data_IF_731385164742
#
_entry.id   IF_731385164742
#
_cell.length_a   1.000
_cell.length_b   1.000
_cell.length_c   1.000
_cell.angle_alpha   90.00
_cell.angle_beta   90.00
_cell.angle_gamma   90.00
#
_symmetry.space_group_name_H-M   'P 1'
#
loop_
_entity.id
_entity.type
_entity.pdbx_description
1 polymer ?
#
# COMPACT_ATOMS: atom_id res chain seq x y z
N UNK A 1 -15.49 -29.48 -5.41
CA UNK A 1 -14.44 -30.10 -6.59
C UNK A 1 -13.71 -28.94 -7.23
N UNK A 2 -12.91 -27.93 -6.53
CA UNK A 2 -12.00 -26.88 -6.81
C UNK A 2 -11.01 -27.22 -7.72
N UNK A 3 -11.24 -26.30 -9.00
CA UNK A 3 -9.73 -26.44 -9.95
C UNK A 3 -8.80 -26.30 -9.74
N UNK A 4 -7.97 -26.67 -9.62
CA UNK A 4 -5.94 -26.43 -9.05
C UNK A 4 -5.54 -25.61 -10.56
N UNK A 5 -4.77 -24.53 -10.48
CA UNK A 5 -4.03 -24.38 -11.50
C UNK A 5 -2.49 -24.07 -11.40
N UNK A 6 -1.65 -24.89 -12.52
CA UNK A 6 -0.41 -24.29 -12.34
C UNK A 6 0.22 -22.75 -12.09
N UNK A 7 1.26 -22.73 -11.53
CA UNK A 7 2.11 -22.08 -11.28
C UNK A 7 3.28 -21.30 -12.25
N UNK A 8 2.75 -21.61 -13.76
CA UNK A 8 3.96 -21.18 -15.06
C UNK A 8 3.96 -19.76 -15.43
N UNK A 9 5.01 -18.80 -14.32
CA UNK A 9 5.74 -17.84 -14.89
C UNK A 9 7.33 -18.10 -14.84
N UNK A 10 7.46 -17.08 -15.77
CA UNK A 10 9.23 -16.47 -16.08
C UNK A 10 10.41 -17.03 -14.63
N UNK A 11 9.77 -16.95 -13.72
CA UNK A 11 10.47 -17.37 -12.27
C UNK A 11 10.51 -18.87 -12.07
N UNK A 12 9.30 -19.51 -12.31
CA UNK A 12 9.36 -21.14 -12.10
C UNK A 12 10.24 -21.64 -12.88
N UNK A 13 10.55 -21.33 -14.23
CA UNK A 13 11.45 -21.84 -14.99
C UNK A 13 12.86 -21.65 -14.66
N UNK A 14 13.24 -20.51 -14.09
CA UNK A 14 14.05 -20.51 -13.56
C UNK A 14 14.73 -21.09 -12.22
N UNK A 15 13.36 -21.48 -11.55
CA UNK A 15 13.81 -22.38 -10.55
C UNK A 15 13.95 -23.66 -10.42
N UNK A 16 12.89 -24.04 -11.89
CA UNK A 16 12.79 -25.88 -12.18
C UNK A 16 14.47 -25.78 -12.92
N UNK A 17 15.18 -24.84 -13.60
CA UNK A 17 16.45 -25.35 -13.94
C UNK A 17 17.84 -25.09 -13.35
N UNK A 18 17.28 -24.94 -11.70
CA UNK A 18 18.21 -24.80 -10.49
C UNK A 18 18.14 -26.17 -9.72
N UNK A 19 16.82 -26.66 -9.74
CA UNK A 19 16.64 -28.29 -8.63
C UNK A 19 16.89 -29.01 -9.51
N UNK A 20 16.99 -29.09 -11.38
CA UNK A 20 17.09 -30.51 -11.65
C UNK A 20 18.74 -30.33 -11.44
N UNK A 21 19.61 -29.74 -10.89
CA UNK A 21 21.09 -29.95 -10.89
C UNK A 21 21.26 -30.84 -9.67
N UNK A 22 20.51 -30.82 -9.09
CA UNK A 22 20.75 -31.81 -7.61
C UNK A 22 19.73 -32.99 -7.90
N UNK A 23 20.52 -34.02 -7.82
CA UNK A 23 20.15 -35.75 -7.82
C UNK A 23 19.38 -36.06 -6.54
N UNK A 24 17.86 -35.78 -6.33
CA UNK A 24 17.61 -36.77 -4.80
C UNK A 24 15.96 -37.13 -5.87
N UNK A 25 16.02 -38.83 -6.24
CA UNK A 25 15.41 -39.58 -6.45
C UNK A 25 14.40 -39.28 -4.99
N UNK A 26 12.67 -39.26 -5.31
CA UNK A 26 12.28 -40.45 -4.59
C UNK A 26 10.55 -40.18 -5.18
N UNK A 27 9.91 -41.21 -4.95
CA UNK A 27 8.20 -41.57 -5.61
C UNK A 27 7.51 -40.79 -4.57
N UNK A 28 6.22 -40.61 -5.39
CA UNK A 28 5.24 -40.32 -5.01
C UNK A 28 4.24 -40.50 -3.76
N UNK A 29 4.29 -39.48 -2.93
CA UNK A 29 3.03 -39.48 -2.11
C UNK A 29 2.81 -37.58 -1.89
N UNK A 30 2.06 -36.91 -2.65
CA UNK A 30 1.64 -35.80 -2.77
C UNK A 30 0.37 -35.66 -1.66
N UNK A 31 0.71 -35.32 -0.60
CA UNK A 31 -0.39 -34.53 0.10
C UNK A 31 0.58 -32.86 1.46
N UNK A 32 -0.18 -32.16 1.47
CA UNK A 32 0.03 -31.02 2.28
C UNK A 32 1.50 -30.60 3.30
N UNK A 33 2.71 -31.03 2.85
CA UNK A 33 3.70 -31.15 3.78
C UNK A 33 4.39 -29.69 3.15
N UNK A 34 4.26 -29.43 2.54
CA UNK A 34 4.48 -28.36 2.01
C UNK A 34 4.46 -26.01 2.92
N UNK A 35 3.09 -26.42 3.08
CA UNK A 35 2.60 -25.64 3.25
C UNK A 35 2.08 -25.38 5.21
N UNK A 36 2.61 -26.93 6.09
CA UNK A 36 2.83 -27.13 7.28
C UNK A 36 4.56 -27.12 7.54
N UNK A 37 4.81 -27.00 6.78
CA UNK A 37 7.04 -27.05 6.59
C UNK A 37 7.04 -25.74 6.78
N UNK A 38 6.31 -24.72 5.56
CA UNK A 38 6.65 -23.18 5.62
C UNK A 38 6.10 -22.95 6.99
N UNK A 39 5.28 -22.98 7.88
CA UNK A 39 4.94 -22.15 9.06
C UNK A 39 5.63 -22.83 10.29
N UNK A 40 6.13 -24.02 10.23
CA UNK A 40 6.90 -24.72 11.22
C UNK A 40 8.14 -23.92 10.80
N UNK A 41 9.19 -23.82 9.80
CA UNK A 41 10.08 -23.07 9.41
C UNK A 41 9.94 -21.47 9.71
N UNK A 42 8.88 -21.07 9.73
CA UNK A 42 8.62 -19.56 10.06
C UNK A 42 8.57 -19.58 10.97
N UNK A 43 7.64 -20.24 12.45
CA UNK A 43 8.03 -20.63 13.46
C UNK A 43 9.89 -20.41 14.19
N UNK A 44 10.39 -21.47 13.22
CA UNK A 44 11.94 -21.88 13.51
C UNK A 44 12.92 -20.51 13.18
N UNK A 45 12.75 -19.76 12.21
CA UNK A 45 13.48 -18.70 11.51
C UNK A 45 12.96 -17.71 12.64
N UNK A 46 11.90 -17.42 13.63
CA UNK A 46 11.84 -16.61 14.44
C UNK A 46 11.94 -16.81 15.70
N UNK A 47 12.12 -18.24 15.84
CA UNK A 47 12.72 -18.77 17.58
C UNK A 47 14.09 -18.38 17.23
N UNK A 48 14.99 -18.56 15.75
CA UNK A 48 16.16 -18.03 15.91
C UNK A 48 16.07 -16.80 15.71
N UNK A 49 15.88 -15.92 15.58
CA UNK A 49 15.88 -14.24 15.38
C UNK A 49 16.28 -13.63 16.92
N UNK A 50 17.68 -14.00 17.28
CA UNK A 50 18.13 -12.99 18.20
C UNK A 50 17.87 -11.41 18.26
N UNK A 51 16.87 -10.94 19.23
CA UNK A 51 16.51 -9.96 19.72
C UNK A 51 18.22 -8.99 19.49
N UNK A 52 18.31 -8.13 18.11
CA UNK A 52 19.83 -7.46 18.25
C UNK A 52 20.12 -6.28 19.53
N UNK A 53 19.04 -6.17 19.95
CA UNK A 53 18.77 -4.91 21.57
C UNK A 53 19.22 -5.71 22.48
N UNK A 54 18.19 -7.11 22.47
CA UNK A 54 18.02 -7.64 24.32
C UNK A 54 18.76 -8.88 24.35
N UNK A 55 19.44 -9.46 23.17
CA UNK A 55 19.75 -10.89 23.27
C UNK A 55 18.94 -12.26 23.42
N UNK A 56 17.59 -11.77 23.86
CA UNK A 56 16.93 -12.80 24.31
C UNK A 56 16.42 -13.85 23.43
N UNK A 57 16.22 -15.00 23.19
CA UNK A 57 15.18 -15.73 22.11
C UNK A 57 13.94 -15.50 22.57
N UNK A 58 13.39 -15.49 21.60
CA UNK A 58 11.68 -15.37 21.55
C UNK A 58 11.16 -16.85 22.17
N UNK A 59 10.25 -16.65 23.44
CA UNK A 59 9.89 -17.73 23.67
C UNK A 59 8.37 -18.48 23.22
N UNK A 60 7.87 -17.50 22.06
CA UNK A 60 6.71 -17.83 21.71
C UNK A 60 4.92 -16.96 22.47
N UNK A 61 5.59 -16.35 23.33
CA UNK A 61 5.04 -15.62 23.84
C UNK A 61 5.06 -13.93 23.54
N UNK A 62 3.86 -13.82 22.56
CA UNK A 62 2.98 -12.32 22.16
C UNK A 62 2.26 -11.85 22.52
N UNK A 63 2.73 -10.74 24.16
CA UNK A 63 1.91 -9.93 24.81
C UNK A 63 1.68 -9.09 23.67
N UNK A 64 0.23 -8.43 24.26
CA UNK A 64 -0.77 -7.49 23.54
C UNK A 64 -0.29 -6.27 23.13
N UNK A 65 0.73 -5.78 23.27
CA UNK A 65 1.70 -4.68 22.89
C UNK A 65 2.67 -5.41 21.41
N UNK A 66 2.41 -6.63 21.50
CA UNK A 66 3.78 -7.45 19.99
C UNK A 66 2.65 -7.54 19.07
N UNK A 67 1.04 -7.87 19.52
CA UNK A 67 -0.14 -8.11 18.80
C UNK A 67 -0.68 -7.07 18.12
N UNK A 68 -0.58 -5.92 18.92
CA UNK A 68 -0.85 -4.39 18.00
C UNK A 68 0.45 -3.74 17.41
N UNK A 69 1.79 -4.55 17.76
CA UNK A 69 2.73 -4.63 16.59
C UNK A 69 2.26 -4.83 15.95
N UNK A 70 1.49 -5.99 15.06
CA UNK A 70 1.15 -6.26 14.16
C UNK A 70 -0.14 -5.62 13.00
N UNK A 71 -0.46 -4.96 13.98
CA UNK A 71 -1.35 -3.26 13.21
C UNK A 71 -0.69 -1.98 12.81
N UNK A 72 0.79 -2.16 13.15
CA UNK A 72 1.51 -0.60 12.64
C UNK A 72 2.30 -2.09 11.25
N UNK A 73 2.18 -3.21 11.20
CA UNK A 73 2.31 -3.97 9.96
C UNK A 73 1.00 -3.34 9.08
N UNK A 74 0.57 -3.09 9.23
CA UNK A 74 -0.86 -3.19 8.23
C UNK A 74 -1.84 -4.21 8.29
N UNK A 75 -1.37 -4.83 9.38
CA UNK A 75 -2.80 -6.22 9.17
C UNK A 75 -3.76 -5.95 10.07
N UNK A 76 -4.81 -5.64 9.43
CA UNK A 76 -6.10 -4.76 9.62
C UNK A 76 -6.99 -6.17 10.81
N UNK A 77 -7.79 -5.50 11.81
CA UNK A 77 -8.55 -7.01 12.60
C UNK A 77 -8.22 -8.16 12.34
N UNK A 78 -9.27 -8.43 11.19
CA UNK A 78 -9.26 -9.51 11.17
C UNK A 78 -8.39 -10.48 10.44
N UNK A 79 -7.40 -9.93 9.85
CA UNK A 79 -6.13 -10.48 9.29
C UNK A 79 -5.39 -10.54 10.43
N UNK A 80 -5.72 -9.88 11.76
CA UNK A 80 -4.89 -10.13 12.74
C UNK A 80 -5.47 -11.11 13.87
N UNK A 81 -7.15 -11.45 13.81
CA UNK A 81 -7.54 -12.81 14.22
C UNK A 81 -7.75 -14.03 13.58
N UNK A 82 -6.98 -13.91 12.01
CA UNK A 82 -6.86 -15.20 11.34
C UNK A 82 -5.00 -15.28 11.75
N UNK A 83 -4.23 -15.06 11.89
CA UNK A 83 -2.79 -14.83 12.32
C UNK A 83 -2.56 -15.39 13.66
N UNK A 84 -3.46 -15.03 14.79
CA UNK A 84 -3.81 -15.37 16.19
C UNK A 84 -4.56 -16.95 16.09
N UNK A 85 -5.11 -16.96 15.10
CA UNK A 85 -5.81 -17.99 15.00
C UNK A 85 -4.67 -19.40 14.60
N UNK A 86 -4.12 -18.68 13.80
CA UNK A 86 -3.43 -19.52 12.84
C UNK A 86 -2.12 -19.83 13.83
N UNK A 87 -1.21 -19.15 14.72
CA UNK A 87 -0.54 -19.25 15.40
C UNK A 87 -0.75 -20.25 17.09
N UNK A 88 -2.30 -20.14 17.10
CA UNK A 88 -3.14 -20.45 18.58
C UNK A 88 -2.61 -20.22 19.38
N UNK A 89 -2.39 -18.35 19.29
CA UNK A 89 -3.30 -17.77 20.26
C UNK A 89 -4.16 -16.92 20.75
N UNK A 90 -3.89 -16.09 21.42
CA UNK A 90 -5.67 -15.92 22.08
C UNK A 90 -6.11 -14.51 21.04
N UNK A 91 -6.97 -14.28 20.86
CA UNK A 91 -7.76 -13.29 19.59
C UNK A 91 -7.12 -11.74 20.19
N UNK A 92 -6.99 -11.11 19.33
CA UNK A 92 -6.31 -9.59 19.37
C UNK A 92 -7.91 -9.20 20.17
N UNK A 93 -7.33 -7.81 20.70
CA UNK A 93 -7.90 -7.22 21.22
C UNK A 93 -9.60 -6.95 20.88
N UNK A 94 -11.21 -6.58 21.21
CA UNK A 94 -11.68 -6.79 20.46
C UNK A 94 -11.89 -5.74 19.64
N UNK A 95 -13.09 -5.45 18.46
CA UNK A 95 -13.14 -4.44 17.40
C UNK A 95 -13.21 -3.23 17.72
N UNK A 96 -14.12 -2.85 19.21
CA UNK A 96 -14.07 -1.15 19.31
C UNK A 96 -13.03 -1.01 19.57
N UNK A 97 -12.07 -1.69 20.96
CA UNK A 97 -11.35 -1.23 21.10
C UNK A 97 -9.97 -1.33 20.34
N UNK A 98 -9.75 -1.78 19.40
CA UNK A 98 -8.82 -2.02 17.85
C UNK A 98 -8.99 -0.35 16.86
N UNK A 99 -11.17 -0.14 17.19
CA UNK A 99 -11.08 0.58 16.04
C UNK A 99 -10.56 2.20 17.12
N UNK A 100 -10.87 2.39 18.25
CA UNK A 100 -10.34 3.45 19.23
C UNK A 100 -9.00 3.84 19.10
N UNK A 101 -8.27 2.45 19.08
CA UNK A 101 -6.82 2.61 18.95
C UNK A 101 -6.30 2.99 17.67
N UNK A 102 -7.03 2.65 16.51
CA UNK A 102 -6.32 3.48 15.20
C UNK A 102 -7.50 5.09 15.19
N UNK A 103 -8.55 5.00 15.76
CA UNK A 103 -8.71 7.04 15.67
C UNK A 103 -8.11 7.68 16.35
N UNK A 104 -7.22 7.29 17.37
CA UNK A 104 -6.54 8.22 18.16
C UNK A 104 -4.77 7.64 17.75
N UNK A 105 -4.67 6.85 16.84
CA UNK A 105 -3.26 7.04 15.86
C UNK A 105 -3.66 7.86 14.86
N UNK A 106 -4.58 7.62 14.06
CA UNK A 106 -4.55 8.06 12.71
C UNK A 106 -4.30 9.50 12.25
N UNK A 107 -4.73 10.64 13.54
CA UNK A 107 -4.48 12.18 13.51
C UNK A 107 -2.44 12.37 13.59
N UNK A 108 -2.29 11.27 15.21
CA UNK A 108 -0.67 11.40 14.60
C UNK A 108 -0.30 11.05 13.89
N UNK A 109 -0.41 9.96 13.14
CA UNK A 109 0.35 9.69 11.93
C UNK A 109 0.32 10.55 10.70
N UNK A 110 -0.95 11.76 10.39
CA UNK A 110 -1.21 12.47 9.39
C UNK A 110 -0.46 13.40 9.71
N UNK A 111 0.13 13.68 11.18
CA UNK A 111 0.92 14.82 11.39
C UNK A 111 2.03 14.53 11.24
N UNK A 112 2.54 13.55 11.50
CA UNK A 112 3.89 13.14 11.26
C UNK A 112 4.02 12.83 9.83
N UNK A 113 3.60 12.24 8.82
CA UNK A 113 3.36 12.22 7.38
C UNK A 113 3.55 13.91 6.88
N UNK A 114 2.47 14.36 7.13
CA UNK A 114 2.59 16.43 6.76
C UNK A 114 3.97 16.62 6.97
N UNK A 115 4.01 16.95 7.80
CA UNK A 115 5.45 16.66 8.47
C UNK A 115 6.85 16.23 7.65
N UNK A 116 6.54 15.22 7.60
CA UNK A 116 7.45 14.59 6.78
C UNK A 116 7.79 14.74 5.34
N UNK A 117 6.47 15.06 4.76
CA UNK A 117 6.86 15.53 3.22
C UNK A 117 7.04 16.93 3.17
N UNK A 118 6.78 17.80 3.84
CA UNK A 118 6.81 19.27 4.12
C UNK A 118 9.16 19.38 4.10
N UNK A 119 8.90 18.63 4.91
CA UNK A 119 10.61 18.53 5.17
C UNK A 119 11.10 17.78 3.72
N UNK A 120 10.95 16.83 3.24
CA UNK A 120 11.39 16.26 1.87
C UNK A 120 11.03 17.78 0.83
N UNK A 121 10.38 18.23 0.87
CA UNK A 121 9.90 19.36 -0.28
C UNK A 121 11.40 20.29 0.21
N UNK A 122 11.32 20.73 1.38
CA UNK A 122 12.16 21.94 1.80
C UNK A 122 13.48 21.45 1.26
N UNK A 123 13.95 20.14 1.82
CA UNK A 123 15.44 19.83 1.19
C UNK A 123 15.36 19.15 -0.45
N UNK A 124 14.46 19.11 -0.88
CA UNK A 124 14.29 19.00 -2.04
C UNK A 124 14.98 19.88 -2.75
N UNK A 125 14.28 21.76 -2.54
CA UNK A 125 13.73 23.00 -3.15
C UNK A 125 15.56 23.20 -2.80
N UNK A 126 15.99 22.97 -1.94
CA UNK A 126 17.33 23.94 -1.16
C UNK A 126 18.28 23.44 -2.23
N UNK A 127 18.26 21.68 -2.82
CA UNK A 127 19.42 21.08 -3.74
C UNK A 127 18.90 21.39 -5.12
N UNK A 128 17.68 21.70 -5.50
CA UNK A 128 17.37 22.13 -7.05
C UNK A 128 17.42 23.63 -7.17
N UNK A 129 18.00 24.20 -6.44
CA UNK A 129 18.04 25.95 -6.41
C UNK A 129 17.21 26.64 -6.84
N UNK A 130 15.99 25.69 -6.20
CA UNK A 130 14.44 26.23 -6.92
C UNK A 130 13.52 25.63 -6.63
N UNK A 131 12.20 26.21 -6.56
CA UNK A 131 11.00 25.30 -6.30
C UNK A 131 10.74 24.56 -7.52
N UNK A 132 11.31 24.48 -8.25
CA UNK A 132 11.12 23.50 -9.64
C UNK A 132 11.80 22.38 -9.60
N UNK A 133 11.08 21.26 -9.51
CA UNK A 133 11.21 20.13 -9.07
C UNK A 133 11.59 18.90 -10.15
N UNK A 134 12.11 17.93 -10.27
CA UNK A 134 12.26 17.03 -11.02
C UNK A 134 11.61 15.77 -10.47
N UNK A 135 10.33 14.97 -10.72
CA UNK A 135 9.88 13.88 -9.88
C UNK A 135 9.70 12.24 -10.53
N UNK A 136 9.55 11.62 -10.02
CA UNK A 136 8.62 10.03 -10.30
C UNK A 136 7.64 9.95 -9.28
N UNK A 137 6.67 9.58 -10.46
CA UNK A 137 5.54 8.98 -9.30
C UNK A 137 4.94 7.89 -10.04
N UNK A 138 4.60 7.03 -9.34
CA UNK A 138 4.22 5.62 -9.36
C UNK A 138 2.62 5.21 -7.95
N UNK A 139 2.19 3.67 -9.14
CA UNK A 139 1.17 4.09 -7.96
C UNK A 139 1.05 2.24 -7.68
N UNK A 140 0.60 1.80 -6.47
CA UNK A 140 0.55 0.79 -5.38
C UNK A 140 -1.05 0.73 -5.14
N UNK A 141 -1.47 -0.86 -5.37
CA UNK A 141 -2.78 -0.99 -5.37
C UNK A 141 -3.31 -2.29 -4.94
N UNK A 142 -4.05 -2.39 -4.01
CA UNK A 142 -4.78 -3.65 -2.61
C UNK A 142 -4.48 -4.79 -3.60
N UNK A 143 -4.49 -4.79 -4.70
CA UNK A 143 -5.14 -6.45 -5.21
C UNK A 143 -3.77 -6.72 -6.83
N UNK A 144 -3.12 -7.38 -7.34
CA UNK A 144 -2.90 -7.58 -8.41
C UNK A 144 -3.93 -7.46 -9.69
N UNK A 145 -3.70 -6.54 -11.01
CA UNK A 145 -4.80 -6.61 -11.70
C UNK A 145 -5.62 -6.02 -11.66
N UNK A 146 -6.43 -5.35 -12.73
CA UNK A 146 -7.19 -4.57 -13.30
C UNK A 146 -8.19 -4.37 -12.11
N UNK A 147 -8.80 -4.94 -11.45
CA UNK A 147 -10.06 -5.11 -10.77
C UNK A 147 -9.81 -4.32 -9.24
N UNK A 148 -8.53 -3.92 -8.27
CA UNK A 148 -8.24 -3.29 -7.23
C UNK A 148 -9.53 -2.08 -7.35
N UNK A 149 -9.79 -1.97 -5.50
CA UNK A 149 -10.99 -0.80 -5.55
C UNK A 149 -10.17 0.32 -4.57
N UNK A 150 -9.21 0.03 -4.47
CA UNK A 150 -7.90 0.97 -3.38
C UNK A 150 -6.38 1.25 -4.39
N UNK A 151 -5.81 2.06 -4.35
CA UNK A 151 -4.66 2.25 -4.65
C UNK A 151 -3.87 3.51 -4.01
N UNK A 152 -2.85 3.55 -3.91
CA UNK A 152 -1.92 4.80 -3.31
C UNK A 152 -1.01 5.51 -4.80
N UNK A 153 -1.21 6.26 -4.89
CA UNK A 153 -0.24 6.91 -5.64
C UNK A 153 0.72 7.94 -5.19
N UNK A 154 2.11 8.12 -5.38
CA UNK A 154 3.34 8.99 -4.41
C UNK A 154 3.75 9.41 -5.26
N UNK A 155 4.47 10.47 -4.88
CA UNK A 155 5.34 11.35 -5.44
C UNK A 155 6.69 11.58 -5.21
N UNK A 156 7.61 10.98 -5.96
CA UNK A 156 9.07 11.33 -5.19
C UNK A 156 9.82 12.25 -5.80
N UNK A 157 10.87 13.26 -5.24
CA UNK A 157 12.33 13.50 -5.40
C UNK A 157 12.93 13.00 -6.27
N UNK A 158 14.07 13.07 -7.38
CA UNK A 158 14.66 12.59 -8.04
C UNK A 158 16.66 12.79 -7.41
N UNK A 159 16.56 13.45 -6.44
CA UNK A 159 17.15 14.17 -6.10
C UNK A 159 18.26 12.96 -5.09
N UNK A 160 19.66 12.56 -5.24
CA UNK A 160 20.65 11.43 -4.95
C UNK A 160 19.74 10.64 -3.33
N UNK A 161 19.16 11.01 -2.62
CA UNK A 161 17.83 10.05 -1.93
C UNK A 161 16.77 10.75 -2.47
N UNK A 162 15.64 9.25 -2.80
CA UNK A 162 14.77 9.44 -3.26
C UNK A 162 13.25 9.90 -2.07
N UNK A 163 12.72 10.97 -2.05
CA UNK A 163 12.00 11.16 -0.77
C UNK A 163 10.16 11.08 -1.33
N UNK A 164 9.88 10.44 -0.44
CA UNK A 164 8.33 10.81 -0.37
C UNK A 164 7.88 12.42 -0.52
N UNK A 165 7.47 13.09 -1.41
CA UNK A 165 6.99 14.53 -1.54
C UNK A 165 5.62 14.87 -1.46
N UNK A 166 4.42 13.92 -1.81
CA UNK A 166 3.11 13.76 -1.60
C UNK A 166 2.68 12.30 -1.88
N UNK A 167 1.57 12.17 -1.65
CA UNK A 167 0.42 10.96 -1.84
C UNK A 167 -1.18 11.07 -1.70
N UNK A 168 -1.58 10.85 -2.93
CA UNK A 168 -2.93 10.21 -2.93
C UNK A 168 -3.49 9.08 -2.97
N UNK A 169 -4.14 9.06 -1.95
CA UNK A 169 -5.40 7.60 -1.80
C UNK A 169 -6.44 7.71 -2.54
N UNK A 170 -6.43 6.98 -3.62
CA UNK A 170 -7.78 6.23 -3.98
C UNK A 170 -8.63 5.40 -3.98
N UNK A 171 -9.51 5.43 -3.72
CA UNK A 171 -11.05 4.71 -3.72
C UNK A 171 -12.19 4.95 -4.66
N UNK A 172 -12.51 3.51 -4.53
CA UNK A 172 -13.80 3.15 -5.73
C UNK A 172 -14.81 2.61 -4.54
N UNK A 173 -14.12 2.47 -3.60
CA UNK A 173 -15.46 1.99 -1.99
C UNK A 173 -15.28 2.40 -1.07
N UNK A 174 -16.77 2.16 -0.09
CA UNK A 174 -16.89 2.83 1.05
C UNK A 174 -17.22 1.91 1.62
N UNK A 175 -16.47 1.67 2.98
CA UNK A 175 -16.99 0.70 3.65
C UNK A 175 -18.38 1.11 4.57
N UNK A 176 -18.48 2.22 4.66
CA UNK A 176 -19.43 2.45 5.68
C UNK A 176 -21.02 2.48 4.41
N UNK A 177 -20.36 2.81 3.07
CA UNK A 177 -21.25 3.20 2.41
C UNK A 177 -21.99 1.35 1.59
N UNK A 178 -20.97 0.72 1.88
CA UNK A 178 -21.24 -0.60 1.29
C UNK A 178 -21.91 -1.66 2.81
N UNK A 179 -21.82 -0.92 3.72
CA UNK A 179 -22.86 -1.26 4.93
C UNK A 179 -24.21 -0.74 5.07
N UNK A 180 -24.32 0.43 4.53
CA UNK A 180 -25.72 1.40 4.56
C UNK A 180 -26.90 0.53 3.47
N UNK A 181 -26.34 -0.41 2.84
CA UNK A 181 -27.07 -1.37 1.91
C UNK A 181 -27.94 -1.96 2.80
N UNK A 182 -27.25 -2.64 3.45
CA UNK A 182 -28.07 -3.93 4.64
C UNK A 182 -28.98 -3.51 5.28
N UNK A 183 -28.73 -1.88 5.79
CA UNK A 183 -30.00 -1.01 6.71
C UNK A 183 -30.89 -0.35 6.15
N UNK A 184 -30.93 -0.59 4.64
CA UNK A 184 -31.55 0.80 4.12
C UNK A 184 -33.22 0.24 4.02
N UNK A 185 -33.44 -1.01 4.36
CA UNK A 185 -35.06 -1.44 4.35
C UNK A 185 -35.36 -1.99 5.88
N UNK A 186 -34.20 -1.82 6.33
CA UNK A 186 -34.74 -2.94 7.67
C UNK A 186 -34.63 -1.22 8.64
N UNK A 187 -33.86 -0.49 8.84
CA UNK A 187 -34.13 1.02 9.48
C UNK A 187 -33.95 2.16 8.34
N UNK A 188 -35.03 2.67 7.76
CA UNK A 188 -34.94 3.42 6.90
C UNK A 188 -34.41 5.04 7.58
N UNK A 189 -35.21 5.26 8.39
CA UNK A 189 -34.51 6.29 9.73
C UNK A 189 -32.85 6.98 9.52
N UNK A 190 -31.90 5.32 10.47
CA UNK A 190 -30.59 5.37 10.77
C UNK A 190 -29.97 5.37 9.12
N UNK A 191 -30.99 4.33 8.31
CA UNK A 191 -30.17 5.08 6.54
C UNK A 191 -30.01 6.24 6.29
N UNK A 192 -31.18 6.93 5.94
CA UNK A 192 -31.12 8.43 5.89
C UNK A 192 -29.94 9.50 6.96
N UNK A 193 -29.92 9.49 8.16
CA UNK A 193 -29.20 9.65 8.97
C UNK A 193 -27.56 9.49 8.48
N UNK A 194 -26.94 8.24 8.75
CA UNK A 194 -25.49 8.31 8.18
C UNK A 194 -25.55 8.60 6.54
N UNK A 195 -26.54 8.55 5.62
CA UNK A 195 -26.21 8.62 4.74
C UNK A 195 -26.15 10.46 4.59
N UNK A 196 -26.48 11.10 5.67
CA UNK A 196 -26.39 12.10 5.28
C UNK A 196 -25.57 13.19 6.19
N UNK A 197 -24.11 12.35 7.01
CA UNK A 197 -23.57 12.66 8.12
C UNK A 197 -22.06 11.99 7.60
N UNK A 198 -22.24 10.95 7.08
CA UNK A 198 -21.13 10.43 6.75
C UNK A 198 -20.07 11.12 5.37
N UNK A 199 -18.75 10.73 5.93
CA UNK A 199 -17.98 11.68 4.42
C UNK A 199 -17.49 10.13 4.08
N UNK A 200 -18.02 10.75 2.46
CA UNK A 200 -17.95 9.18 1.96
C UNK A 200 -16.39 8.84 1.68
N UNK A 201 -15.84 7.85 1.45
CA UNK A 201 -14.21 7.92 1.45
C UNK A 201 -14.35 7.49 -0.43
N UNK A 202 -14.87 7.36 -1.14
CA UNK A 202 -14.95 7.19 -2.53
C UNK A 202 -14.93 8.48 -3.61
N UNK A 203 -13.79 8.41 -4.24
CA UNK A 203 -12.96 9.83 -4.60
C UNK A 203 -12.44 9.31 -5.71
N UNK A 204 -12.76 7.89 -6.36
CA UNK A 204 -12.51 7.85 -7.66
C UNK A 204 -13.81 6.83 -8.21
N UNK A 205 -14.04 7.52 -9.71
CA UNK A 205 -14.94 6.88 -10.03
C UNK A 205 -14.74 5.92 -11.35
N UNK A 206 -13.55 5.86 -12.22
CA UNK A 206 -12.86 5.85 -13.08
C UNK A 206 -12.39 4.66 -12.85
N UNK A 207 -11.66 3.83 -14.38
CA UNK A 207 -11.38 2.56 -14.38
C UNK A 207 -9.91 2.59 -13.19
N UNK A 208 -9.62 1.03 -12.61
CA UNK A 208 -8.70 0.77 -11.24
C UNK A 208 -7.12 1.14 -12.38
N UNK A 209 -7.14 0.73 -13.64
CA UNK A 209 -6.00 1.19 -14.72
C UNK A 209 -5.83 2.86 -14.19
N UNK A 210 -6.68 3.46 -14.34
CA UNK A 210 -6.48 5.13 -14.73
C UNK A 210 -6.04 5.85 -13.25
N UNK A 211 -6.43 5.01 -11.62
CA UNK A 211 -5.85 5.85 -10.62
C UNK A 211 -4.71 6.34 -10.65
N UNK A 212 -4.00 5.47 -11.19
CA UNK A 212 -2.30 6.31 -10.97
C UNK A 212 -2.33 7.62 -11.96
N UNK A 213 -3.18 7.34 -13.02
CA UNK A 213 -3.26 9.05 -13.58
C UNK A 213 -3.77 9.88 -13.27
N UNK A 214 -4.78 9.70 -12.58
CA UNK A 214 -5.48 10.62 -11.91
C UNK A 214 -5.02 10.74 -10.66
N UNK A 215 -4.53 10.07 -9.56
CA UNK A 215 -3.66 10.13 -8.89
C UNK A 215 -2.41 11.41 -8.68
N UNK A 216 -1.55 10.93 -10.03
CA UNK A 216 -0.69 11.85 -9.77
C UNK A 216 -1.13 13.59 -10.83
N UNK A 217 -1.86 13.01 -11.83
CA UNK A 217 -2.78 14.25 -11.75
C UNK A 217 -2.95 15.22 -10.49
N UNK A 218 -3.75 14.74 -9.85
CA UNK A 218 -4.18 15.81 -8.41
C UNK A 218 -2.79 15.88 -7.56
N UNK A 219 -1.80 15.12 -7.72
CA UNK A 219 -0.41 15.62 -6.73
C UNK A 219 0.40 16.83 -7.35
N UNK A 220 -0.08 16.71 -8.40
CA UNK A 220 0.40 18.04 -9.54
C UNK A 220 0.03 19.19 -9.53
N UNK A 221 -1.65 18.72 -9.60
CA UNK A 221 -2.50 20.09 -9.20
C UNK A 221 -2.33 20.78 -7.89
N UNK A 222 -2.31 20.24 -7.11
CA UNK A 222 -2.00 20.47 -5.79
C UNK A 222 -0.43 21.26 -5.26
N UNK A 223 0.30 20.77 -5.69
CA UNK A 223 1.97 20.84 -5.47
C UNK A 223 1.66 22.93 -4.82
N UNK A 224 1.39 23.20 -5.90
CA UNK A 224 1.66 25.24 -6.19
C UNK A 224 1.25 25.24 -4.05
N UNK A 225 -0.07 25.03 -4.40
CA UNK A 225 -0.91 25.86 -3.01
C UNK A 225 -0.30 24.84 -2.12
N UNK A 226 -0.08 23.58 -1.60
CA UNK A 226 0.46 23.01 -0.69
C UNK A 226 1.41 23.38 -0.37
N UNK A 227 2.54 23.50 -1.55
CA UNK A 227 4.10 23.28 -1.04
C UNK A 227 5.38 24.22 -1.63
N UNK A 228 4.19 25.21 -2.53
CA UNK A 228 4.66 26.57 -3.21
C UNK A 228 5.59 25.74 -3.99
N UNK A 229 5.61 24.39 -5.13
CA UNK A 229 6.45 23.52 -5.60
C UNK A 229 5.65 23.05 -7.12
N UNK A 230 6.64 23.73 -8.14
CA UNK A 230 5.78 22.80 -9.39
C UNK A 230 6.79 22.05 -9.58
N UNK A 231 5.99 20.97 -10.50
CA UNK A 231 7.15 19.61 -10.71
C UNK A 231 6.78 19.59 -12.53
N UNK A 232 8.18 20.26 -13.07
CA UNK A 232 8.77 20.50 -14.50
C UNK A 232 9.16 19.36 -14.90
N UNK A 233 9.52 18.50 -14.15
CA UNK A 233 9.84 17.23 -15.28
C UNK A 233 9.62 16.07 -14.56
N UNK A 234 9.11 15.43 -15.75
CA UNK A 234 8.56 13.75 -14.63
C UNK A 234 9.31 12.55 -15.08
N UNK A 235 9.89 11.85 -14.33
CA UNK A 235 10.05 10.12 -14.88
C UNK A 235 8.75 9.19 -14.28
N UNK A 236 8.52 8.30 -15.13
CA UNK A 236 7.24 7.26 -15.19
C UNK A 236 7.73 6.08 -15.72
N UNK A 237 7.26 5.01 -15.12
CA UNK A 237 7.78 3.63 -15.64
C UNK A 237 7.47 2.96 -16.54
N UNK A 238 6.40 3.78 -17.39
CA UNK A 238 5.91 3.24 -18.73
C UNK A 238 4.60 3.51 -19.19
N UNK A 239 3.80 3.91 -18.27
CA UNK A 239 2.56 4.29 -18.56
C UNK A 239 2.56 5.20 -19.22
N UNK A 240 1.82 5.08 -20.53
CA UNK A 240 1.70 5.87 -21.61
C UNK A 240 0.70 6.89 -21.65
N UNK A 241 -0.36 6.69 -20.41
CA UNK A 241 -1.40 7.67 -19.87
C UNK A 241 -1.26 8.86 -18.98
N UNK A 242 -0.07 9.27 -18.24
CA UNK A 242 0.35 9.66 -17.44
C UNK A 242 0.59 10.97 -18.42
N UNK A 243 1.99 11.41 -18.81
CA UNK A 243 2.32 12.28 -19.07
C UNK A 243 1.13 13.34 -20.60
N UNK A 244 0.69 11.77 -21.34
CA UNK A 244 -0.72 12.87 -22.21
C UNK A 244 -1.16 13.53 -21.46
N UNK A 245 -2.13 12.91 -20.02
CA UNK A 245 -3.65 14.02 -19.28
C UNK A 245 -2.52 15.21 -18.80
N UNK A 246 -0.92 15.11 -18.22
CA UNK A 246 -0.32 16.13 -17.59
C UNK A 246 0.16 17.36 -18.60
N UNK A 247 -0.09 16.80 -19.88
CA UNK A 247 0.21 17.84 -21.14
C UNK A 247 -0.61 17.96 -21.93
N UNK A 248 -2.17 17.47 -21.90
CA UNK A 248 -3.32 18.16 -22.61
C UNK A 248 -4.25 18.64 -21.23
N UNK A 249 -3.84 18.78 -20.14
CA UNK A 249 -4.62 19.11 -18.87
C UNK A 249 -3.52 20.11 -17.98
N UNK A 250 -2.82 20.67 -18.52
CA UNK A 250 -1.83 21.39 -17.44
C UNK A 250 -2.47 21.88 -16.45
N UNK A 251 -1.51 21.47 -15.12
CA UNK A 251 -1.84 21.58 -13.54
C UNK A 251 -1.39 23.19 -13.20
N UNK A 252 -0.02 23.56 -14.48
CA UNK A 252 -0.05 24.93 -14.22
C UNK A 252 0.14 25.61 -15.33
N UNK A 253 -0.37 27.12 -15.28
CA UNK A 253 -0.41 28.15 -16.50
C UNK A 253 1.06 28.48 -17.01
N UNK A 254 2.18 29.04 -16.42
CA UNK A 254 3.30 29.12 -16.72
C UNK A 254 4.43 28.21 -17.18
N UNK A 255 4.55 26.98 -17.01
CA UNK A 255 5.37 25.59 -17.51
C UNK A 255 4.53 24.62 -18.08
N UNK A 256 5.11 24.08 -19.18
CA UNK A 256 5.06 22.93 -19.81
C UNK A 256 6.17 21.85 -19.23
N UNK A 257 5.06 20.40 -18.57
CA UNK A 257 5.94 19.84 -18.08
C UNK A 257 6.27 18.57 -19.29
N UNK A 258 8.39 18.35 -18.31
CA UNK A 258 8.66 17.64 -19.57
C UNK A 258 8.82 16.26 -18.92
N UNK A 259 8.31 15.40 -19.97
CA UNK A 259 8.75 13.86 -19.77
C UNK A 259 10.38 13.76 -20.37
N UNK A 260 11.34 12.59 -19.24
CA UNK A 260 12.33 12.38 -19.08
C UNK A 260 11.90 11.17 -19.10
N UNK A 261 12.96 10.04 -20.77
CA UNK A 261 12.60 8.72 -20.42
C UNK A 261 13.20 7.81 -19.25
N UNK A 262 12.84 6.94 -19.10
CA UNK A 262 13.15 6.24 -17.95
C UNK A 262 14.82 5.28 -18.67
N UNK A 263 15.76 5.53 -17.39
CA UNK A 263 17.03 4.60 -18.63
C UNK A 263 17.22 3.02 -18.55
N UNK A 264 16.04 2.53 -18.34
CA UNK A 264 15.64 0.65 -18.47
C UNK A 264 14.94 0.61 -19.43
N UNK A 265 14.49 1.72 -20.71
CA UNK A 265 13.67 1.19 -21.88
C UNK A 265 13.86 1.32 -23.24
#
# INVERSE_FOLDING_TARGET
MYKTRSFSGPSHQKLSNFLETQSIDDNKNVNDYYQIIHNLFLLELMKQTICVSCKVMWNGDMSISKREGANFVGIGHQGLTKLCAILNLPTPIDEDHFSETIEYLLPIFESHKSLSMQNAIEETCKKSNGCKITVSGDGTWQTRGFSSLHGIVDILSTVPTAKVLDIERLSKKCSICTGLLSIKNSNPNKYMEIKNTHQCEINHFASSASMEVDGIYRLFSRSERLYNVQYTHYIGDGDAKVFPKLSNDPPYKDISIVKIEDVNH
#
